data_IF_641620280374
#
_entry.id   IF_641620280374
#
_cell.length_a   1.000
_cell.length_b   1.000
_cell.length_c   1.000
_cell.angle_alpha   90.00
_cell.angle_beta   90.00
_cell.angle_gamma   90.00
#
_symmetry.space_group_name_H-M   'P 1'
#
loop_
_entity.id
_entity.type
_entity.pdbx_description
1 polymer ?
#
# COMPACT_ATOMS: atom_id res chain seq x y z
N UNK A 1 62.28 16.26 -47.10
CA UNK A 1 60.62 16.84 -46.83
C UNK A 1 59.49 15.41 -46.90
N UNK A 2 58.64 16.54 -46.00
CA UNK A 2 57.95 15.44 -44.92
C UNK A 2 56.39 15.27 -45.29
N UNK A 3 55.47 14.05 -45.90
CA UNK A 3 54.06 14.62 -46.21
C UNK A 3 53.60 12.86 -45.65
N UNK A 4 53.42 12.89 -43.98
CA UNK A 4 52.16 13.16 -43.70
C UNK A 4 51.12 11.96 -44.19
N UNK A 5 51.23 10.64 -43.38
CA UNK A 5 50.03 9.89 -43.19
C UNK A 5 48.65 10.21 -42.35
N UNK A 6 47.03 10.29 -42.90
CA UNK A 6 46.27 10.39 -41.99
C UNK A 6 45.13 9.21 -41.99
N UNK A 7 45.39 8.30 -40.26
CA UNK A 7 44.27 7.20 -40.36
C UNK A 7 43.07 8.03 -39.82
N UNK A 8 42.20 7.68 -40.85
CA UNK A 8 40.65 7.33 -40.59
C UNK A 8 40.08 6.88 -39.75
N UNK A 9 39.63 7.71 -38.82
CA UNK A 9 38.95 7.09 -37.54
C UNK A 9 37.81 6.48 -37.83
N UNK A 10 37.64 5.85 -37.10
CA UNK A 10 36.40 4.41 -37.82
C UNK A 10 35.47 4.74 -35.99
N UNK A 11 34.52 5.41 -36.39
CA UNK A 11 33.37 5.54 -35.41
C UNK A 11 32.59 4.83 -35.15
N UNK A 12 32.52 3.82 -34.19
CA UNK A 12 31.93 2.35 -33.36
C UNK A 12 30.40 3.31 -32.70
N UNK A 13 29.06 3.25 -33.24
CA UNK A 13 28.03 3.66 -32.84
C UNK A 13 27.37 2.73 -31.91
N UNK A 14 27.47 2.16 -30.57
CA UNK A 14 27.27 1.49 -29.94
C UNK A 14 25.95 1.39 -29.49
N UNK A 15 25.10 0.77 -29.95
CA UNK A 15 23.71 0.48 -30.25
C UNK A 15 23.13 -0.18 -28.72
N UNK A 16 22.89 0.61 -27.39
CA UNK A 16 22.95 0.08 -26.29
C UNK A 16 21.12 -0.54 -26.18
N UNK A 17 21.04 -1.68 -26.51
CA UNK A 17 19.54 -2.14 -26.73
C UNK A 17 19.32 -2.39 -24.82
N UNK A 18 18.18 -1.21 -24.57
CA UNK A 18 17.63 -1.23 -23.41
C UNK A 18 16.93 -2.59 -22.99
N UNK A 19 17.01 -3.23 -22.04
CA UNK A 19 16.48 -4.25 -21.43
C UNK A 19 14.97 -4.00 -20.65
N UNK A 20 13.66 -3.81 -21.23
CA UNK A 20 12.57 -3.35 -20.31
C UNK A 20 12.60 -4.77 -20.08
N UNK A 21 11.92 -4.30 -18.63
CA UNK A 21 11.87 -6.05 -17.66
C UNK A 21 10.40 -6.15 -18.08
N UNK A 22 9.56 -6.92 -18.47
CA UNK A 22 8.62 -7.51 -18.41
C UNK A 22 7.94 -7.99 -16.80
N UNK A 23 7.09 -7.19 -16.36
CA UNK A 23 6.20 -7.53 -15.00
C UNK A 23 5.56 -8.80 -15.56
N UNK A 24 5.71 -10.08 -14.70
CA UNK A 24 5.21 -11.12 -15.12
C UNK A 24 3.28 -10.97 -14.50
N UNK A 25 2.38 -11.08 -15.79
CA UNK A 25 1.40 -10.92 -15.33
C UNK A 25 0.53 -11.90 -14.04
N UNK A 26 0.10 -11.71 -13.33
CA UNK A 26 -0.41 -12.58 -11.94
C UNK A 26 -1.57 -13.37 -13.18
N UNK A 27 -1.68 -14.61 -13.24
CA UNK A 27 -2.59 -15.26 -13.84
C UNK A 27 -4.17 -15.40 -12.83
N UNK A 28 -5.57 -15.05 -13.47
CA UNK A 28 -6.32 -14.51 -12.58
C UNK A 28 -6.45 -15.90 -11.50
N UNK A 29 -7.13 -15.30 -10.43
CA UNK A 29 -7.34 -16.86 -9.33
C UNK A 29 -8.64 -17.05 -10.04
N UNK A 30 -8.85 -18.92 -9.67
CA UNK A 30 -10.25 -19.16 -10.08
C UNK A 30 -11.06 -19.75 -8.82
N UNK A 31 -12.33 -19.14 -8.12
CA UNK A 31 -13.37 -19.76 -7.53
C UNK A 31 -14.14 -20.49 -8.30
N UNK A 32 -14.58 -21.58 -7.67
CA UNK A 32 -15.86 -22.44 -8.13
C UNK A 32 -16.78 -21.75 -9.28
N UNK A 33 -17.22 -20.41 -8.61
CA UNK A 33 -17.74 -19.93 -9.64
C UNK A 33 -17.18 -18.45 -10.39
N UNK A 34 -16.22 -17.96 -10.06
CA UNK A 34 -15.20 -16.63 -10.92
C UNK A 34 -14.25 -16.54 -10.98
N UNK A 35 -13.52 -16.24 -11.89
CA UNK A 35 -12.03 -15.72 -11.89
C UNK A 35 -11.81 -14.30 -11.66
N UNK A 36 -11.01 -13.77 -10.40
CA UNK A 36 -10.87 -12.76 -10.38
C UNK A 36 -9.28 -12.21 -9.77
N UNK A 37 -8.92 -10.94 -10.12
CA UNK A 37 -7.85 -11.27 -9.43
C UNK A 37 -7.48 -10.73 -7.58
N UNK A 38 -6.14 -11.03 -7.64
CA UNK A 38 -6.30 -10.71 -6.46
C UNK A 38 -5.14 -9.87 -6.53
N UNK A 39 -4.90 -8.46 -6.13
CA UNK A 39 -3.70 -7.41 -5.97
C UNK A 39 -4.25 -7.05 -4.26
N UNK A 40 -2.57 -6.66 -3.95
CA UNK A 40 -1.98 -6.62 -3.34
C UNK A 40 -1.72 -4.95 -2.68
N UNK A 41 -2.85 -4.33 -1.94
CA UNK A 41 -3.13 -2.90 -2.18
C UNK A 41 -1.78 -2.10 -0.92
N UNK A 42 -1.63 -2.71 0.14
CA UNK A 42 -0.80 -2.93 1.41
C UNK A 42 -0.30 -4.13 1.88
N UNK A 43 0.73 -4.03 2.60
CA UNK A 43 1.31 -4.95 4.11
C UNK A 43 2.00 -4.42 4.72
N UNK A 44 2.72 -4.78 5.45
CA UNK A 44 3.37 -4.50 6.68
C UNK A 44 2.20 -4.29 7.70
N UNK A 45 0.93 -4.59 7.96
CA UNK A 45 -0.26 -4.81 8.80
C UNK A 45 0.37 -5.59 9.92
N UNK A 46 -0.40 -5.54 11.16
CA UNK A 46 -0.23 -6.78 11.97
C UNK A 46 -1.64 -6.79 12.35
N UNK A 47 -2.24 -8.10 12.37
CA UNK A 47 -3.43 -8.55 12.81
C UNK A 47 -4.52 -7.67 12.67
N UNK A 48 -4.60 -7.37 11.22
CA UNK A 48 -6.12 -6.17 10.61
C UNK A 48 -7.29 -6.56 11.26
N UNK A 49 -8.19 -5.84 11.54
CA UNK A 49 -9.32 -6.34 12.00
C UNK A 49 -10.65 -5.58 11.12
N UNK A 50 -10.55 -4.51 11.28
CA UNK A 50 -11.60 -3.32 10.88
C UNK A 50 -10.89 -2.16 9.44
N UNK A 51 -11.58 -1.91 8.64
CA UNK A 51 -10.98 -1.12 7.64
C UNK A 51 -12.15 0.11 7.47
N UNK A 52 -12.12 1.52 7.06
CA UNK A 52 -12.81 2.16 6.72
C UNK A 52 -11.92 3.18 5.63
N UNK A 53 -12.85 3.67 3.93
CA UNK A 53 -12.12 4.42 3.20
C UNK A 53 -12.13 5.85 3.56
N UNK A 54 -11.56 7.30 3.76
CA UNK A 54 -11.27 8.20 4.10
C UNK A 54 -11.82 8.88 3.18
N UNK A 55 -12.92 10.13 2.69
CA UNK A 55 -12.88 10.87 1.74
C UNK A 55 -12.08 11.45 0.90
N UNK A 56 -10.59 11.33 1.60
CA UNK A 56 -9.80 11.99 0.69
C UNK A 56 -9.00 10.53 -0.12
N UNK A 57 -9.41 8.75 0.07
CA UNK A 57 -9.02 8.17 -1.03
C UNK A 57 -7.73 7.18 0.18
N UNK A 58 -7.42 7.63 1.60
CA UNK A 58 -6.98 6.86 2.73
C UNK A 58 -7.44 6.22 2.72
N UNK A 59 -6.83 4.70 3.46
CA UNK A 59 -7.52 3.74 4.56
C UNK A 59 -7.24 4.23 5.67
N UNK A 60 -8.28 4.04 6.61
CA UNK A 60 -7.73 3.46 8.43
C UNK A 60 -8.24 2.50 8.40
N UNK A 61 -7.41 1.57 9.20
CA UNK A 61 -7.20 0.22 9.18
C UNK A 61 -7.09 0.11 10.76
N UNK A 62 -7.70 -0.70 11.67
CA UNK A 62 -7.75 -1.24 13.05
C UNK A 62 -6.55 -2.48 13.39
N UNK A 63 -5.84 -2.57 14.00
CA UNK A 63 -4.89 -3.58 13.91
C UNK A 63 -5.28 -4.06 15.67
N UNK A 64 -5.75 -5.01 15.78
CA UNK A 64 -6.06 -5.69 17.50
C UNK A 64 -5.75 -5.67 18.17
N UNK A 65 -4.56 -5.33 17.70
CA UNK A 65 -3.46 -5.10 19.48
C UNK A 65 -3.39 -3.93 19.81
N UNK A 66 -4.22 -2.94 18.91
CA UNK A 66 -4.87 -1.84 20.21
C UNK A 66 -4.09 -0.36 18.69
N UNK A 67 -3.54 -0.77 17.82
CA UNK A 67 -2.93 0.40 16.64
C UNK A 67 -3.95 0.63 15.99
N UNK A 68 -4.10 2.35 15.14
CA UNK A 68 -5.57 2.64 14.09
C UNK A 68 -3.85 2.56 13.32
N UNK A 69 -4.41 2.30 12.27
CA UNK A 69 -3.28 2.83 11.09
C UNK A 69 -3.74 3.69 10.09
N UNK A 70 -3.03 4.33 9.21
CA UNK A 70 -3.13 4.90 7.95
C UNK A 70 -2.82 4.10 6.77
N UNK A 71 -3.26 4.02 5.49
CA UNK A 71 -3.02 3.51 4.10
C UNK A 71 -2.88 4.79 3.37
N UNK A 72 -1.43 5.47 2.58
CA UNK A 72 -1.76 6.20 1.86
C UNK A 72 -2.71 5.99 0.47
N UNK A 73 -2.66 7.15 -0.25
CA UNK A 73 -3.31 6.80 -1.64
C UNK A 73 -2.20 5.86 -2.60
N UNK A 74 -1.72 6.38 -1.92
CA UNK A 74 -0.22 5.10 -3.00
C UNK A 74 -0.16 3.48 -2.76
N UNK A 75 -0.90 3.50 -1.84
CA UNK A 75 -1.00 1.86 -1.20
C UNK A 75 0.36 2.06 0.19
N UNK A 76 1.09 3.11 0.59
CA UNK A 76 1.75 2.90 1.53
C UNK A 76 1.23 2.72 3.47
N UNK A 77 1.74 1.83 3.98
CA UNK A 77 1.66 2.12 5.26
C UNK A 77 2.00 3.13 6.09
N UNK A 78 1.25 3.84 6.89
CA UNK A 78 2.34 4.94 7.24
C UNK A 78 2.87 4.10 8.38
N UNK A 79 4.54 5.12 8.58
CA UNK A 79 5.37 4.39 9.81
C UNK A 79 4.90 4.68 11.37
N UNK A 80 4.32 5.50 11.35
CA UNK A 80 4.04 5.60 12.51
C UNK A 80 2.09 5.66 12.55
N UNK A 81 1.66 4.37 13.99
CA UNK A 81 0.29 4.59 13.90
C UNK A 81 -0.03 5.97 14.52
N UNK A 82 -1.66 5.88 13.88
CA UNK A 82 -2.26 6.73 15.06
C UNK A 82 -2.07 7.45 16.20
N UNK A 83 -1.83 8.52 17.17
CA UNK A 83 -2.15 8.41 18.43
C UNK A 83 -3.89 8.86 18.92
N UNK A 84 -3.39 8.57 20.30
CA UNK A 84 -4.46 8.32 21.21
C UNK A 84 -5.54 7.74 21.12
N UNK A 85 -5.29 6.56 20.20
CA UNK A 85 -6.49 5.65 20.28
C UNK A 85 -6.43 4.87 21.74
N UNK A 86 -7.95 4.65 22.20
CA UNK A 86 -8.09 3.79 23.75
C UNK A 86 -6.96 2.89 23.72
N UNK A 87 -6.85 2.51 24.89
CA UNK A 87 -6.18 1.49 25.73
C UNK A 87 -7.60 0.13 25.25
N UNK A 88 -6.74 -0.92 24.81
CA UNK A 88 -7.67 -2.55 24.52
C UNK A 88 -7.35 -3.31 25.23
N UNK A 89 -8.20 -4.31 25.68
CA UNK A 89 -7.64 -5.96 26.03
C UNK A 89 -8.02 -6.71 24.62
N UNK A 90 -6.49 -6.77 24.14
CA UNK A 90 -6.57 -8.08 22.88
C UNK A 90 -6.13 -9.41 23.62
N UNK A 91 -7.57 -9.98 24.06
CA UNK A 91 -7.16 -11.51 24.44
C UNK A 91 -8.59 -12.15 23.37
N UNK A 92 -8.05 -13.25 23.23
CA UNK A 92 -9.41 -14.23 22.71
C UNK A 92 -9.41 -13.55 21.66
N UNK A 93 -10.88 -13.27 21.45
CA UNK A 93 -11.36 -12.08 20.12
C UNK A 93 -11.72 -10.51 20.55
N UNK A 94 -11.11 -10.42 21.67
CA UNK A 94 -10.93 -8.75 22.19
C UNK A 94 -9.75 -8.12 21.67
N UNK A 95 -9.93 -6.90 21.42
CA UNK A 95 -8.80 -6.02 20.55
C UNK A 95 -9.33 -4.91 20.54
N UNK A 96 -8.76 -3.50 19.58
CA UNK A 96 -9.28 -2.79 18.57
C UNK A 96 -9.83 -3.64 17.86
N UNK A 97 -11.42 -3.00 17.38
CA UNK A 97 -12.13 -4.15 16.22
C UNK A 97 -12.48 -2.90 15.46
N UNK A 98 -13.75 -2.91 15.19
CA UNK A 98 -14.13 -1.97 13.82
C UNK A 98 -14.02 -0.13 14.06
N UNK A 99 -13.51 0.13 12.87
CA UNK A 99 -13.90 1.71 12.72
C UNK A 99 -15.19 2.34 11.75
N UNK A 100 -15.41 3.40 11.94
CA UNK A 100 -16.45 3.84 11.09
C UNK A 100 -16.06 5.35 11.50
N UNK A 101 -16.91 6.03 9.82
CA UNK A 101 -17.12 7.33 9.56
C UNK A 101 -18.02 7.47 9.95
N UNK A 102 -18.50 9.03 10.40
CA UNK A 102 -19.59 9.73 10.71
C UNK A 102 -19.76 10.18 9.55
N UNK A 103 -21.64 9.91 9.48
CA UNK A 103 -22.08 10.77 8.13
C UNK A 103 -21.66 11.57 7.53
N UNK A 104 -21.25 12.86 8.47
CA UNK A 104 -20.96 14.26 8.37
C UNK A 104 -19.73 14.35 8.50
N UNK A 105 -18.81 13.04 7.89
CA UNK A 105 -16.85 13.26 8.63
C UNK A 105 -16.54 14.26 7.87
N UNK A 106 -16.77 14.99 6.76
CA UNK A 106 -16.37 15.58 5.69
C UNK A 106 -16.00 17.21 6.25
N UNK A 107 -17.00 17.79 7.18
CA UNK A 107 -17.14 18.58 8.25
C UNK A 107 -17.26 18.52 9.54
N UNK A 108 -16.71 17.47 10.52
CA UNK A 108 -16.47 17.14 11.41
C UNK A 108 -15.50 16.04 11.91
N UNK A 109 -14.94 15.87 11.14
CA UNK A 109 -14.03 14.45 11.50
C UNK A 109 -14.36 13.36 12.05
N UNK A 110 -15.28 13.10 12.64
CA UNK A 110 -15.60 12.39 13.52
C UNK A 110 -15.46 10.38 12.92
N UNK A 111 -14.91 9.74 13.76
CA UNK A 111 -14.31 8.47 13.55
C UNK A 111 -14.69 8.05 15.03
N UNK A 112 -15.30 6.80 14.59
CA UNK A 112 -16.13 5.82 16.18
C UNK A 112 -15.57 4.56 15.85
N UNK A 113 -15.02 3.87 17.14
CA UNK A 113 -13.83 2.80 17.04
C UNK A 113 -14.91 1.75 18.07
N UNK A 114 -14.86 0.47 17.73
CA UNK A 114 -15.47 -0.48 19.09
C UNK A 114 -14.22 -1.25 19.35
N UNK A 115 -14.06 -1.79 20.72
CA UNK A 115 -12.95 -2.06 21.32
C UNK A 115 -13.82 -3.08 22.35
N UNK A 116 -12.55 -3.92 23.10
CA UNK A 116 -12.93 -4.41 24.29
C UNK A 116 -11.85 -4.17 25.28
N UNK A 117 -12.38 -3.87 26.59
CA UNK A 117 -12.08 -3.48 27.60
C UNK A 117 -11.86 -4.26 29.04
#
# INVERSE_FOLDING_TARGET
>A
MRTSQLPFAATLLTLAAATIPIAAAQSPTQSEKHSFKVETVADGLRNPWGMEMLTDGRFLVTERAGRLRIIGTDGKLQKEPVSNVPEVVARGQGGLLDVRLHPGYAQNGWIYLSFSK
#
